data_IF_493640797548
#
_entry.id   IF_493640797548
#
_cell.length_a   1.000
_cell.length_b   1.000
_cell.length_c   1.000
_cell.angle_alpha   90.00
_cell.angle_beta   90.00
_cell.angle_gamma   90.00
#
_symmetry.space_group_name_H-M   'P 1'
#
loop_
_entity.id
_entity.type
_entity.pdbx_description
1 polymer ?
#
# COMPACT_ATOMS: atom_id res chain seq x y z
N UNK A 1 -12.95 -6.20 -6.46
CA UNK A 1 -14.60 -7.09 -6.22
C UNK A 1 -13.74 -8.16 -4.89
N UNK A 2 -12.87 -8.65 -5.21
CA UNK A 2 -12.27 -9.88 -3.89
C UNK A 2 -12.29 -9.29 -2.54
N UNK A 3 -11.64 -7.73 -2.55
CA UNK A 3 -11.25 -7.03 -1.09
C UNK A 3 -12.24 -6.40 -0.66
N UNK A 4 -13.83 -6.71 -1.16
CA UNK A 4 -14.87 -5.75 -0.56
C UNK A 4 -15.79 -6.89 -0.14
N UNK A 5 -15.51 -8.11 -0.22
CA UNK A 5 -16.42 -9.53 0.26
C UNK A 5 -16.42 -8.99 1.63
N UNK A 6 -17.72 -9.35 2.08
CA UNK A 6 -18.75 -9.16 3.68
C UNK A 6 -18.81 -10.61 3.51
N UNK A 7 -18.66 -10.93 4.94
CA UNK A 7 -19.99 -11.99 5.60
C UNK A 7 -20.42 -11.64 7.32
N UNK A 8 -22.08 -11.88 6.97
CA UNK A 8 -22.38 -12.12 8.00
C UNK A 8 -22.79 -13.20 9.21
N UNK A 9 -21.96 -13.46 10.13
CA UNK A 9 -21.77 -14.44 11.05
C UNK A 9 -22.00 -14.48 12.74
N UNK A 10 -22.99 -14.70 13.39
CA UNK A 10 -23.45 -14.17 14.93
C UNK A 10 -23.94 -13.27 14.59
N UNK A 11 -24.56 -12.28 14.02
CA UNK A 11 -24.91 -11.02 14.13
C UNK A 11 -24.05 -10.17 13.70
N UNK A 12 -22.73 -10.46 13.64
CA UNK A 12 -21.29 -9.50 13.31
C UNK A 12 -21.29 -9.72 11.61
N UNK A 13 -20.74 -8.35 11.13
CA UNK A 13 -20.89 -8.45 9.66
C UNK A 13 -19.21 -8.05 9.87
N UNK A 14 -18.09 -9.31 8.94
CA UNK A 14 -16.75 -9.16 9.44
C UNK A 14 -16.40 -9.09 7.24
N UNK A 15 -15.43 -7.65 7.79
CA UNK A 15 -15.16 -7.24 6.32
C UNK A 15 -13.30 -8.09 6.11
N UNK A 16 -12.46 -8.49 4.70
CA UNK A 16 -12.00 -8.55 4.45
C UNK A 16 -10.33 -7.81 5.96
N UNK A 17 -10.46 -6.62 6.52
CA UNK A 17 -10.12 -5.99 7.12
C UNK A 17 -9.76 -6.44 8.96
N UNK A 18 -10.60 -7.22 9.10
CA UNK A 18 -11.39 -8.13 10.30
C UNK A 18 -10.63 -9.52 10.19
N UNK A 19 -10.55 -10.20 8.61
CA UNK A 19 -9.94 -11.57 8.95
C UNK A 19 -8.43 -11.70 8.11
N UNK A 20 -8.00 -9.96 7.94
CA UNK A 20 -6.23 -10.22 6.82
C UNK A 20 -4.96 -10.31 7.96
N UNK A 21 -4.15 -11.36 7.45
CA UNK A 21 -3.10 -10.64 8.18
C UNK A 21 -2.71 -9.55 7.23
N UNK A 22 -2.07 -8.40 8.54
CA UNK A 22 -1.67 -7.28 8.23
C UNK A 22 -0.25 -7.43 9.26
N UNK A 23 0.52 -6.52 8.97
CA UNK A 23 1.96 -6.58 8.93
C UNK A 23 1.73 -5.55 10.87
N UNK A 24 2.74 -6.36 11.49
CA UNK A 24 3.16 -5.81 13.09
C UNK A 24 3.44 -4.00 12.94
N UNK A 25 2.92 -3.43 13.57
CA UNK A 25 3.12 -1.95 14.04
C UNK A 25 4.88 -1.60 14.85
N UNK A 26 5.68 -0.99 14.75
CA UNK A 26 6.58 -0.77 15.71
C UNK A 26 6.07 0.20 16.44
N UNK A 27 5.78 0.00 17.84
CA UNK A 27 5.58 0.25 18.87
C UNK A 27 5.91 1.92 18.77
N UNK A 28 5.21 2.61 19.07
CA UNK A 28 5.31 4.36 19.18
C UNK A 28 4.70 4.75 20.60
N UNK A 29 5.96 5.82 21.42
CA UNK A 29 5.55 6.04 22.26
C UNK A 29 4.16 7.38 22.15
N UNK A 30 3.81 7.66 21.18
CA UNK A 30 2.78 8.61 21.15
C UNK A 30 1.59 8.13 20.52
N UNK A 31 0.63 7.94 21.06
CA UNK A 31 -0.55 7.57 21.41
C UNK A 31 -1.54 8.09 19.55
N UNK A 32 -1.08 9.28 19.29
CA UNK A 32 -1.76 9.84 17.84
C UNK A 32 -1.31 9.13 17.09
N UNK A 33 0.37 8.82 16.91
CA UNK A 33 0.71 7.91 16.20
C UNK A 33 0.21 6.69 15.78
N UNK A 34 0.16 5.85 17.06
CA UNK A 34 -0.38 4.46 17.08
C UNK A 34 -1.75 4.47 16.29
N UNK A 35 -2.63 5.23 16.76
CA UNK A 35 -3.82 5.31 15.90
C UNK A 35 -3.88 5.57 15.00
N UNK A 36 -3.09 6.55 13.98
CA UNK A 36 -3.04 6.47 13.01
C UNK A 36 -2.70 5.77 12.10
N UNK A 37 -1.58 4.72 12.39
CA UNK A 37 -1.25 3.74 11.89
C UNK A 37 -1.68 2.79 11.76
N UNK A 38 -2.75 2.33 12.83
CA UNK A 38 -3.87 0.97 12.85
C UNK A 38 -5.14 1.24 12.05
N UNK A 39 -5.04 2.47 11.64
CA UNK A 39 -5.92 3.23 10.90
C UNK A 39 -5.58 2.98 9.19
N UNK A 40 -4.55 3.20 8.68
CA UNK A 40 -3.99 3.56 7.48
C UNK A 40 -3.13 1.89 7.06
N UNK A 41 -2.62 0.66 8.22
CA UNK A 41 -2.09 0.30 7.54
C UNK A 41 -3.09 -0.97 7.41
N UNK A 42 -2.69 -1.85 6.04
CA UNK A 42 -3.53 -2.41 5.09
C UNK A 42 -3.21 -3.73 5.24
N UNK A 43 -3.69 -4.44 5.07
CA UNK A 43 -3.86 -6.59 4.71
C UNK A 43 -3.08 -6.58 3.80
N UNK A 44 -2.00 -7.27 4.33
CA UNK A 44 -0.78 -8.17 3.43
C UNK A 44 -1.34 -8.69 2.21
N UNK A 45 -1.43 -8.14 0.97
CA UNK A 45 -1.50 -8.35 -0.27
C UNK A 45 -0.81 -8.83 -1.01
N UNK A 46 -0.15 -9.88 -1.69
CA UNK A 46 0.96 -10.20 -2.75
C UNK A 46 -0.09 -9.89 -3.99
N UNK A 47 0.47 -8.55 -4.89
CA UNK A 47 -0.33 -8.77 -6.22
C UNK A 47 0.84 -8.28 -7.00
N UNK A 48 0.84 -8.39 -8.72
CA UNK A 48 1.18 -7.44 -9.63
C UNK A 48 1.26 -6.12 -9.70
N UNK A 49 -0.34 -5.89 -8.68
CA UNK A 49 -0.74 -4.54 -9.04
C UNK A 49 -0.09 -3.21 -8.23
N UNK A 50 0.50 -4.05 -7.26
CA UNK A 50 1.66 -3.27 -6.59
C UNK A 50 2.91 -2.65 -7.34
N UNK A 51 3.12 -2.55 -8.96
CA UNK A 51 3.75 -2.26 -9.83
C UNK A 51 3.12 -0.98 -10.38
N UNK A 52 1.54 -1.07 -9.98
CA UNK A 52 0.92 0.65 -10.42
C UNK A 52 0.33 0.64 -9.59
N UNK A 53 -0.26 2.23 -9.56
CA UNK A 53 -1.05 3.20 -8.85
C UNK A 53 -2.08 2.46 -8.34
N UNK A 54 -2.85 1.50 -9.58
CA UNK A 54 -4.16 0.93 -8.65
C UNK A 54 -3.57 -0.36 -7.64
N UNK A 55 -2.66 -0.59 -7.56
CA UNK A 55 -2.64 -1.68 -6.20
C UNK A 55 -3.11 -0.51 -4.87
N UNK A 56 -3.06 0.70 -4.92
CA UNK A 56 -3.36 1.47 -3.40
C UNK A 56 -4.62 1.56 -3.44
N UNK A 57 -5.67 1.17 -4.30
CA UNK A 57 -7.03 0.99 -4.27
C UNK A 57 -7.51 -0.18 -3.91
N UNK A 58 -6.72 -0.89 -3.83
CA UNK A 58 -6.81 -2.59 -3.00
C UNK A 58 -6.68 -2.43 -1.15
N UNK A 59 -5.75 -1.52 -1.02
CA UNK A 59 -5.31 -1.48 0.39
C UNK A 59 -6.18 -0.43 1.53
N UNK A 60 -7.79 -0.07 0.83
CA UNK A 60 -8.28 0.84 1.90
C UNK A 60 -8.01 1.98 2.08
N UNK A 61 -7.74 2.20 3.50
CA UNK A 61 -9.18 2.25 3.77
C UNK A 61 -10.65 2.66 2.89
N UNK A 62 -11.66 1.45 3.52
CA UNK A 62 -13.03 1.91 2.67
C UNK A 62 -13.79 3.33 3.24
N UNK A 63 -12.76 4.10 4.54
CA UNK A 63 -13.67 5.47 4.86
C UNK A 63 -11.89 6.13 5.23
N UNK A 64 -12.23 7.38 4.41
CA UNK A 64 -10.89 8.69 4.74
C UNK A 64 -10.57 8.70 6.34
N UNK A 65 -8.65 8.63 6.59
CA UNK A 65 -8.33 8.66 7.52
C UNK A 65 -8.17 10.63 7.76
N UNK A 66 -8.16 10.68 8.81
CA UNK A 66 -7.13 11.93 9.27
C UNK A 66 -5.52 11.98 9.65
N UNK A 67 -4.94 12.49 9.08
CA UNK A 67 -3.45 12.79 9.00
C UNK A 67 -3.31 14.02 9.43
N UNK A 68 -2.64 14.30 10.57
CA UNK A 68 -1.73 15.85 10.69
C UNK A 68 -0.57 15.77 9.63
N UNK A 69 -1.10 17.03 9.09
CA UNK A 69 -0.20 17.69 7.93
C UNK A 69 -0.76 16.83 6.51
N UNK A 70 -1.54 16.08 6.05
CA UNK A 70 -2.27 15.94 5.01
C UNK A 70 -3.74 16.29 5.36
N UNK A 71 -4.57 16.65 6.12
CA UNK A 71 -5.97 16.29 5.89
C UNK A 71 -6.79 15.59 6.47
N UNK A 72 -8.15 15.76 6.07
CA UNK A 72 -8.98 14.81 6.57
C UNK A 72 -9.45 13.37 5.65
N UNK A 73 -9.32 13.86 4.20
CA UNK A 73 -9.61 12.90 3.24
C UNK A 73 -8.31 11.73 2.70
N UNK A 74 -7.43 11.24 4.03
CA UNK A 74 -6.66 10.24 3.31
C UNK A 74 -6.65 9.00 3.08
N UNK A 75 -6.41 8.88 2.22
CA UNK A 75 -6.42 7.23 1.51
C UNK A 75 -5.07 6.53 0.70
N UNK A 76 -4.79 5.27 0.71
CA UNK A 76 -3.71 4.82 0.01
C UNK A 76 -3.62 5.45 -1.74
N UNK A 77 -4.81 5.93 -2.28
CA UNK A 77 -4.67 6.56 -3.72
C UNK A 77 -4.18 8.24 -3.74
N UNK A 78 -4.22 8.53 -2.51
CA UNK A 78 -3.71 10.30 -2.37
C UNK A 78 -2.60 10.21 -1.26
N UNK A 79 -1.99 9.12 -0.36
CA UNK A 79 -1.14 9.36 0.51
C UNK A 79 0.12 9.51 -0.32
N UNK A 80 1.01 10.93 -0.27
CA UNK A 80 2.49 10.55 0.04
C UNK A 80 2.98 10.80 1.51
N UNK A 81 3.40 9.64 1.70
CA UNK A 81 4.01 9.62 3.03
C UNK A 81 5.14 10.78 3.14
N UNK A 82 5.94 10.99 2.36
CA UNK A 82 7.27 11.96 1.93
C UNK A 82 6.52 13.32 1.88
N UNK A 83 5.34 14.07 2.07
CA UNK A 83 4.75 15.46 2.00
C UNK A 83 4.67 14.99 3.60
N UNK A 84 3.85 14.19 4.27
CA UNK A 84 4.20 14.51 5.69
C UNK A 84 5.55 15.16 6.03
N UNK A 85 6.72 14.47 5.95
CA UNK A 85 7.54 14.38 6.24
C UNK A 85 8.18 16.14 6.11
N UNK A 86 8.33 16.28 4.36
CA UNK A 86 8.32 17.49 4.36
C UNK A 86 7.66 18.94 4.79
N UNK A 87 6.02 18.88 5.14
CA UNK A 87 5.06 19.63 5.65
C UNK A 87 5.85 19.57 7.16
N UNK A 88 6.27 18.94 8.06
CA UNK A 88 6.61 18.83 9.08
C UNK A 88 7.66 19.00 9.79
N UNK A 89 9.02 19.51 8.50
CA UNK A 89 10.35 19.58 8.69
C UNK A 89 9.58 21.23 8.96
N UNK A 90 9.20 21.82 7.62
CA UNK A 90 8.25 23.04 7.20
C UNK A 90 7.58 23.95 8.67
N UNK A 91 7.30 23.33 9.70
CA UNK A 91 6.63 23.67 11.01
C UNK A 91 7.04 23.71 12.15
N UNK A 92 8.36 24.03 12.65
CA UNK A 92 9.38 23.75 13.99
C UNK A 92 8.30 23.97 14.99
N UNK A 93 6.97 24.36 14.57
CA UNK A 93 5.98 24.11 15.94
C UNK A 93 5.34 22.83 16.37
N UNK A 94 5.64 22.13 15.15
CA UNK A 94 4.84 20.52 15.82
C UNK A 94 6.05 19.46 16.06
N UNK A 95 7.27 19.92 16.41
CA UNK A 95 8.17 18.90 16.94
C UNK A 95 7.82 18.29 18.23
N UNK A 96 7.03 19.02 18.96
CA UNK A 96 6.77 18.69 20.36
C UNK A 96 5.66 18.04 20.25
N UNK A 97 5.16 17.78 19.38
CA UNK A 97 3.62 16.80 19.40
C UNK A 97 3.83 15.76 18.72
N UNK A 98 4.46 15.41 17.33
CA UNK A 98 4.99 14.64 16.59
C UNK A 98 6.16 14.00 16.78
N UNK A 99 6.98 12.85 17.29
CA UNK A 99 8.12 12.75 17.01
C UNK A 99 8.45 11.91 15.83
N UNK A 100 8.85 13.60 15.13
CA UNK A 100 9.38 13.46 13.30
C UNK A 100 10.73 12.38 13.37
N UNK A 101 11.48 12.28 14.48
CA UNK A 101 12.64 11.59 14.27
C UNK A 101 12.56 9.73 14.36
N UNK A 102 11.39 9.10 15.30
CA UNK A 102 10.78 8.08 15.22
C UNK A 102 9.72 7.21 13.80
N UNK A 103 9.43 8.74 13.44
CA UNK A 103 8.36 8.30 12.33
C UNK A 103 9.64 8.29 10.76
N UNK A 104 10.24 9.44 10.86
CA UNK A 104 11.35 9.23 9.70
C UNK A 104 12.32 8.13 9.31
N UNK A 105 12.71 7.88 10.90
CA UNK A 105 13.78 6.61 10.84
C UNK A 105 12.98 4.86 10.81
N UNK A 106 11.14 5.12 10.78
CA UNK A 106 10.10 3.99 10.69
C UNK A 106 10.70 3.88 8.89
N UNK A 107 9.95 4.95 8.23
CA UNK A 107 9.51 5.04 7.08
C UNK A 107 11.28 4.54 6.61
N UNK A 108 12.27 5.11 6.84
CA UNK A 108 13.50 5.20 5.86
C UNK A 108 13.77 3.36 6.02
N UNK A 109 13.56 3.15 7.38
CA UNK A 109 13.73 1.57 7.63
C UNK A 109 12.88 0.69 6.98
N UNK A 110 11.55 0.87 6.53
CA UNK A 110 10.37 0.30 5.99
C UNK A 110 10.46 0.55 4.12
N UNK A 111 11.31 1.40 4.20
CA UNK A 111 11.68 1.60 2.61
C UNK A 111 10.14 2.30 2.00
N UNK A 112 9.74 3.26 2.90
CA UNK A 112 8.83 4.19 2.59
C UNK A 112 8.83 5.14 1.82
N UNK A 113 8.36 5.17 0.71
CA UNK A 113 8.39 6.70 0.31
C UNK A 113 7.56 7.30 -0.35
N UNK A 114 7.11 7.84 -1.49
CA UNK A 114 5.97 8.40 -2.49
C UNK A 114 4.85 7.26 -2.16
N UNK A 115 5.14 5.73 -1.54
CA UNK A 115 3.78 4.85 -1.75
C UNK A 115 3.74 4.49 -2.83
N UNK A 116 2.29 4.69 -3.34
CA UNK A 116 1.50 4.64 -4.82
C UNK A 116 1.78 5.79 -5.50
N UNK A 117 1.62 7.03 -5.21
CA UNK A 117 2.25 8.06 -6.01
C UNK A 117 2.80 8.49 -7.06
N UNK A 118 3.67 7.80 -7.03
CA UNK A 118 4.57 7.97 -8.41
C UNK A 118 4.65 6.90 -9.20
N UNK A 119 4.45 5.94 -8.70
CA UNK A 119 4.25 4.73 -9.79
C UNK A 119 3.36 4.73 -11.13
N UNK A 120 3.26 4.40 -11.91
CA UNK A 120 2.68 4.50 -13.15
C UNK A 120 1.06 3.84 -13.32
N UNK A 121 -0.28 4.79 -13.81
CA UNK A 121 -1.37 4.21 -13.73
C UNK A 121 -1.42 3.38 -14.87
N UNK A 122 -2.36 2.32 -14.56
CA UNK A 122 -2.75 1.31 -15.49
C UNK A 122 -3.69 1.81 -16.60
N UNK A 123 -4.13 2.96 -16.10
CA UNK A 123 -5.63 3.91 -17.07
C UNK A 123 -4.90 5.31 -16.29
N UNK A 124 -4.00 5.57 -17.13
CA UNK A 124 -3.91 7.12 -17.01
C UNK A 124 -4.84 8.06 -17.34
N UNK A 125 -5.87 7.85 -17.78
CA UNK A 125 -7.07 8.77 -18.07
C UNK A 125 -8.31 8.43 -16.61
N UNK A 126 -7.82 7.80 -15.78
CA UNK A 126 -8.44 7.96 -14.41
C UNK A 126 -8.60 9.54 -14.11
N UNK A 127 -9.67 9.43 -13.43
CA UNK A 127 -9.22 11.52 -12.65
C UNK A 127 -8.41 11.02 -11.71
N UNK A 128 -8.60 10.29 -10.64
CA UNK A 128 -7.78 10.34 -9.75
C UNK A 128 -6.65 9.45 -9.76
N UNK A 129 -6.03 9.14 -10.97
CA UNK A 129 -4.61 8.82 -11.48
C UNK A 129 -4.04 10.41 -10.38
N UNK A 130 -2.32 10.33 -10.17
CA UNK A 130 -2.06 11.41 -9.26
C UNK A 130 -0.70 11.96 -10.37
N UNK A 131 -1.14 13.13 -10.58
CA UNK A 131 -0.10 14.40 -11.28
C UNK A 131 1.42 13.62 -11.53
N UNK A 132 1.94 13.04 -10.44
CA UNK A 132 3.16 12.85 -9.88
C UNK A 132 3.65 11.42 -10.79
N UNK A 133 2.31 10.63 -11.42
CA UNK A 133 2.82 9.37 -12.18
C UNK A 133 3.13 9.67 -13.58
N UNK A 134 4.44 9.12 -13.54
CA UNK A 134 5.05 9.01 -14.70
C UNK A 134 4.31 9.36 -16.36
N UNK A 135 3.34 8.41 -16.52
CA UNK A 135 2.23 8.38 -17.39
C UNK A 135 0.89 9.51 -17.19
N UNK A 136 0.75 10.05 -16.13
CA UNK A 136 -0.95 10.73 -16.33
C UNK A 136 -0.96 11.57 -17.28
N UNK A 137 0.48 12.83 -18.22
CA UNK A 137 0.41 13.33 -18.47
C UNK A 137 0.24 13.42 -19.99
N UNK A 138 1.07 12.25 -20.45
CA UNK A 138 1.29 11.52 -21.80
C UNK A 138 0.28 10.62 -21.89
N UNK A 139 -0.59 10.18 -20.95
CA UNK A 139 -1.83 9.84 -21.18
C UNK A 139 -1.62 8.48 -22.34
N UNK A 140 -0.45 7.84 -21.79
CA UNK A 140 0.01 6.78 -22.36
C UNK A 140 -0.10 5.38 -21.68
N UNK A 141 -0.22 4.44 -21.72
CA UNK A 141 -0.98 2.91 -21.18
C UNK A 141 0.91 2.69 -20.43
N UNK A 142 1.17 2.24 -19.69
CA UNK A 142 2.79 1.75 -19.40
C UNK A 142 2.85 0.21 -20.39
N UNK A 143 4.28 0.08 -20.44
CA UNK A 143 4.64 -1.69 -20.95
C UNK A 143 4.34 -2.14 -19.63
N UNK A 144 3.41 -2.76 -19.30
CA UNK A 144 3.03 -3.94 -18.03
C UNK A 144 4.26 -5.10 -18.38
N UNK A 145 4.79 -5.28 -19.21
CA UNK A 145 5.70 -6.50 -19.39
C UNK A 145 6.74 -5.82 -18.66
N UNK A 146 7.42 -4.77 -19.16
CA UNK A 146 8.46 -3.71 -18.30
C UNK A 146 8.36 -3.49 -16.60
N UNK A 147 6.87 -3.35 -16.63
CA UNK A 147 7.05 -2.62 -15.31
C UNK A 147 7.20 -3.64 -14.20
N UNK A 148 6.24 -5.38 -14.84
CA UNK A 148 6.29 -6.32 -13.66
C UNK A 148 8.17 -7.07 -13.84
N UNK A 149 8.70 -6.43 -14.71
CA UNK A 149 9.96 -7.57 -14.64
C UNK A 149 10.69 -7.62 -13.89
N UNK A 150 11.56 -8.52 -12.87
CA UNK A 150 12.05 -8.25 -11.70
C UNK A 150 11.37 -8.21 -10.48
N UNK A 151 9.92 -8.25 -10.56
CA UNK A 151 8.76 -8.49 -9.85
C UNK A 151 8.39 -6.84 -9.28
N UNK A 152 7.16 -6.64 -7.70
CA UNK A 152 6.88 -5.83 -7.77
C UNK A 152 7.22 -5.25 -6.21
N UNK A 153 7.03 -3.73 -5.99
CA UNK A 153 7.16 -3.47 -4.29
C UNK A 153 6.15 -2.63 -3.75
N UNK A 154 5.68 -3.02 -2.67
CA UNK A 154 4.57 -2.31 -2.44
C UNK A 154 4.77 -1.16 -1.59
N UNK A 155 3.87 -0.61 -0.88
CA UNK A 155 4.12 0.93 -0.06
C UNK A 155 5.62 0.79 0.82
N UNK A 156 5.69 -0.29 1.40
CA UNK A 156 6.96 -0.30 2.15
C UNK A 156 8.06 -1.53 1.54
N UNK A 157 8.79 -0.76 0.55
CA UNK A 157 9.58 -1.44 -0.41
C UNK A 157 10.42 -2.79 0.22
N UNK A 158 11.31 -2.34 1.37
CA UNK A 158 12.37 -2.91 2.27
C UNK A 158 11.39 -4.10 2.52
N UNK A 159 10.54 -4.61 2.87
CA UNK A 159 9.50 -5.67 3.65
C UNK A 159 8.43 -6.19 2.48
N UNK A 160 7.90 -5.37 1.37
CA UNK A 160 7.13 -5.66 0.31
C UNK A 160 7.77 -5.78 -0.96
N UNK A 161 8.62 -6.33 -1.41
CA UNK A 161 9.05 -7.04 -2.67
C UNK A 161 8.35 -8.70 -2.63
N UNK A 162 7.97 -8.14 -3.85
CA UNK A 162 7.19 -9.67 -4.40
C UNK A 162 8.12 -9.85 -5.69
N UNK A 163 8.44 -11.04 -5.36
CA UNK A 163 9.68 -11.57 -6.78
C UNK A 163 8.61 -11.49 -7.83
N UNK A 164 9.22 -11.66 -9.46
CA UNK A 164 8.23 -11.91 -10.70
C UNK A 164 7.49 -13.47 -10.48
N UNK A 165 8.49 -14.42 -9.77
CA UNK A 165 7.94 -15.74 -10.20
C UNK A 165 6.85 -15.92 -9.22
N UNK A 166 6.30 -15.32 -8.14
CA UNK A 166 5.01 -15.12 -7.15
C UNK A 166 3.57 -14.93 -7.70
N UNK A 167 3.93 -13.95 -8.45
CA UNK A 167 3.05 -12.79 -9.39
C UNK A 167 2.97 -13.10 -10.61
N UNK A 168 3.75 -13.03 -11.19
CA UNK A 168 3.58 -13.61 -12.91
C UNK A 168 4.41 -14.86 -13.30
N UNK A 169 3.61 -15.77 -14.22
CA UNK A 169 3.85 -17.18 -14.17
C UNK A 169 4.01 -17.03 -15.47
N UNK A 170 4.45 -18.14 -15.82
CA UNK A 170 4.88 -18.75 -17.48
C UNK A 170 5.27 -17.36 -18.20
N UNK A 171 6.18 -16.77 -18.00
CA UNK A 171 6.62 -15.47 -18.37
C UNK A 171 7.47 -15.79 -20.07
N UNK A 172 7.61 -14.89 -21.22
CA UNK A 172 8.69 -15.34 -22.04
C UNK A 172 9.34 -13.80 -21.83
N UNK A 173 10.64 -14.01 -21.89
CA UNK A 173 11.65 -12.87 -21.69
C UNK A 173 12.27 -12.24 -23.30
N UNK A 174 12.70 -11.26 -23.52
CA UNK A 174 13.38 -10.50 -24.74
C UNK A 174 14.82 -11.24 -24.54
N UNK A 175 15.84 -10.97 -24.85
CA UNK A 175 17.16 -10.89 -25.01
C UNK A 175 17.96 -9.77 -23.90
N UNK A 176 17.12 -8.93 -23.45
CA UNK A 176 17.60 -7.80 -22.33
C UNK A 176 16.94 -8.52 -20.81
N UNK A 177 16.16 -9.84 -21.14
CA UNK A 177 15.50 -9.77 -19.32
C UNK A 177 13.77 -9.48 -19.10
N UNK A 178 13.61 -8.69 -20.25
CA UNK A 178 12.43 -7.80 -19.71
C UNK A 178 11.52 -8.56 -20.34
N UNK A 179 9.94 -8.92 -19.52
CA UNK A 179 9.18 -9.64 -19.97
C UNK A 179 8.28 -9.36 -21.28
N UNK A 180 8.49 -9.94 -22.40
CA UNK A 180 7.48 -9.59 -23.22
C UNK A 180 5.82 -10.62 -23.83
N UNK A 181 5.90 -11.22 -22.56
CA UNK A 181 4.37 -12.38 -22.44
C UNK A 181 4.75 -12.86 -20.96
N UNK A 182 3.60 -13.08 -20.88
CA UNK A 182 2.78 -13.58 -19.32
C UNK A 182 1.71 -14.89 -19.88
N UNK A 183 1.30 -15.68 -18.81
CA UNK A 183 0.32 -16.88 -19.22
C UNK A 183 -0.73 -16.60 -17.67
N UNK A 184 -0.26 -16.21 -16.44
CA UNK A 184 -0.84 -15.96 -15.80
C UNK A 184 -0.09 -14.94 -14.80
N UNK A 185 -1.57 -14.41 -13.79
CA UNK A 185 -0.95 -13.10 -12.96
C UNK A 185 -1.24 -14.07 -11.63
N UNK A 186 -1.14 -13.89 -10.38
CA UNK A 186 -1.33 -14.16 -9.31
C UNK A 186 -1.28 -13.10 -8.24
N UNK A 187 -2.61 -12.56 -7.82
CA UNK A 187 -2.63 -12.19 -6.36
C UNK A 187 -2.96 -13.23 -4.85
N UNK A 188 -2.37 -12.90 -3.76
CA UNK A 188 -2.83 -13.63 -2.63
C UNK A 188 -3.29 -12.82 -1.41
N UNK A 189 -4.24 -12.52 -1.00
CA UNK A 189 -4.77 -12.03 -0.10
C UNK A 189 -4.52 -13.02 1.07
N UNK A 190 -3.71 -12.42 2.16
CA UNK A 190 -3.11 -12.72 3.50
C UNK A 190 -4.41 -12.95 4.57
N UNK A 191 -4.70 -14.30 5.21
CA UNK A 191 -6.03 -14.08 5.80
C UNK A 191 -5.23 -14.79 7.47
N UNK A 192 -5.79 -14.10 8.72
CA UNK A 192 -5.28 -14.93 9.62
C UNK A 192 -5.35 -16.19 10.03
N UNK A 193 -4.71 -17.23 10.33
CA UNK A 193 -4.99 -18.56 10.87
C UNK A 193 -5.96 -18.39 11.79
N UNK A 194 -6.61 -18.94 12.06
CA UNK A 194 -7.84 -19.41 12.93
C UNK A 194 -7.21 -18.50 14.59
N UNK A 195 -6.49 -19.62 14.75
CA UNK A 195 -5.85 -19.20 16.66
C UNK A 195 -4.97 -18.15 16.45
N UNK A 196 -4.69 -17.09 15.60
CA UNK A 196 -3.92 -15.90 15.44
C UNK A 196 -5.78 -14.24 15.62
N UNK A 197 -6.90 -15.18 14.90
CA UNK A 197 -7.99 -14.35 14.83
C UNK A 197 -8.62 -14.36 15.89
N UNK A 198 -9.00 -16.02 16.96
CA UNK A 198 -9.03 -15.97 18.00
C UNK A 198 -8.25 -14.34 19.15
N UNK A 199 -7.25 -15.16 19.76
CA UNK A 199 -6.49 -14.29 19.68
C UNK A 199 -6.30 -12.78 19.62
N UNK A 200 -6.38 -12.33 18.39
CA UNK A 200 -6.97 -11.20 18.39
C UNK A 200 -8.34 -10.17 18.65
N UNK A 201 -9.12 -11.38 18.24
CA UNK A 201 -10.77 -10.77 19.15
C UNK A 201 -10.88 -11.27 20.51
N UNK A 202 -9.82 -11.56 21.12
CA UNK A 202 -10.19 -11.56 22.84
C UNK A 202 -9.86 -10.47 23.43
N UNK A 203 -8.85 -9.39 23.28
CA UNK A 203 -8.60 -8.21 23.48
C UNK A 203 -9.30 -7.10 23.60
#
# INVERSE_FOLDING_TARGET
>A
AATRVTVDVFDISWSLRDLCFAPSLPFFDNYIIEKIFENITPCAIITPLDCFWEGSKLLGPDFPVTVPGLGSDVKWTNLNPQKILDNMRAFERYESVFPFSSFAAFMKRAGITTAYQEKPCLDPTDPLCPDSAPNKHSKQPPDVGAELTGGCYGFAGNYMHWPEDLVVGATTTNKTGHIVRAEALQSMVQLMGAKNMYEYWLD
#
